data_IF_156830252115
#
_entry.id   IF_156830252115
#
_cell.length_a   1.000
_cell.length_b   1.000
_cell.length_c   1.000
_cell.angle_alpha   90.00
_cell.angle_beta   90.00
_cell.angle_gamma   90.00
#
_symmetry.space_group_name_H-M   'P 1'
#
loop_
_entity.id
_entity.type
_entity.pdbx_description
1 polymer ?
#
# COMPACT_ATOMS: atom_id res chain seq x y z
N UNK A 1 12.82 14.80 -15.35
CA UNK A 1 11.76 13.74 -16.47
C UNK A 1 10.77 14.71 -15.90
N UNK A 2 9.57 14.83 -16.80
CA UNK A 2 8.47 15.17 -16.77
C UNK A 2 7.59 14.71 -16.25
N UNK A 3 6.18 15.47 -15.53
CA UNK A 3 5.09 14.23 -15.07
C UNK A 3 4.60 13.54 -15.80
N UNK A 4 3.80 12.87 -15.81
CA UNK A 4 3.07 11.81 -16.70
C UNK A 4 1.90 11.85 -16.12
N UNK A 5 0.90 11.55 -17.14
CA UNK A 5 -0.64 10.98 -16.54
C UNK A 5 -1.27 9.55 -17.07
N UNK A 6 -2.02 8.57 -16.31
CA UNK A 6 -2.91 7.49 -16.67
C UNK A 6 -4.04 8.22 -15.88
N UNK A 7 -5.49 8.28 -16.27
CA UNK A 7 -6.31 8.93 -16.45
C UNK A 7 -6.74 9.82 -15.19
N UNK A 8 -6.93 10.04 -14.28
CA UNK A 8 -7.09 10.87 -13.32
C UNK A 8 -6.14 11.33 -12.53
N UNK A 9 -4.85 10.32 -12.45
CA UNK A 9 -3.91 9.91 -11.75
C UNK A 9 -2.73 10.97 -12.54
N UNK A 10 -1.71 11.74 -11.33
CA UNK A 10 -0.58 12.07 -12.17
C UNK A 10 0.74 11.66 -11.61
N UNK A 11 1.64 11.00 -12.14
CA UNK A 11 2.79 10.49 -11.43
C UNK A 11 3.72 11.29 -11.75
N UNK A 12 4.50 11.50 -10.83
CA UNK A 12 5.79 12.93 -10.64
C UNK A 12 7.50 11.30 -10.03
N UNK A 13 8.09 12.38 -10.26
CA UNK A 13 9.51 10.92 -10.19
C UNK A 13 9.85 10.10 -10.83
N UNK A 14 9.12 9.69 -11.93
CA UNK A 14 8.91 8.86 -12.90
C UNK A 14 10.94 8.36 -13.26
N UNK A 15 11.00 7.05 -13.31
CA UNK A 15 12.35 6.70 -14.13
C UNK A 15 12.62 6.77 -15.28
N UNK A 16 13.16 6.29 -15.75
CA UNK A 16 14.04 6.23 -17.11
C UNK A 16 13.39 5.22 -17.73
N UNK A 17 12.78 6.18 -19.03
CA UNK A 17 11.75 5.46 -20.21
C UNK A 17 12.82 3.82 -20.48
N UNK A 18 11.72 3.03 -20.40
CA UNK A 18 12.38 1.79 -20.89
C UNK A 18 11.75 1.25 -22.17
N UNK A 19 12.31 0.23 -23.09
CA UNK A 19 11.50 -0.49 -24.44
C UNK A 19 10.76 -0.95 -24.04
N UNK A 20 10.21 -1.99 -25.00
CA UNK A 20 9.19 -2.91 -24.70
C UNK A 20 10.22 -3.93 -25.00
N UNK A 21 11.68 -4.23 -25.57
CA UNK A 21 12.50 -5.35 -25.68
C UNK A 21 13.13 -5.37 -24.46
N UNK A 22 13.22 -4.18 -23.29
CA UNK A 22 13.69 -4.69 -22.53
C UNK A 22 13.06 -5.05 -20.98
N UNK A 23 12.06 -5.25 -21.31
CA UNK A 23 10.62 -5.79 -20.71
C UNK A 23 10.84 -7.07 -20.94
N UNK A 24 10.96 -7.60 -22.64
CA UNK A 24 10.54 -9.04 -22.82
C UNK A 24 11.39 -9.64 -22.88
N UNK A 25 13.09 -9.24 -22.83
CA UNK A 25 14.45 -9.62 -21.97
C UNK A 25 14.37 -10.18 -20.70
N UNK A 26 13.90 -9.49 -19.63
CA UNK A 26 13.64 -9.31 -18.35
C UNK A 26 12.67 -10.81 -18.46
N UNK A 27 11.38 -10.91 -19.01
CA UNK A 27 10.61 -12.05 -18.99
C UNK A 27 10.77 -13.38 -19.16
N UNK A 28 11.75 -13.14 -20.09
CA UNK A 28 12.40 -14.25 -20.72
C UNK A 28 13.58 -14.76 -19.68
N UNK A 29 14.62 -13.97 -19.19
CA UNK A 29 15.93 -14.56 -18.30
C UNK A 29 14.80 -14.80 -16.76
N UNK A 30 13.58 -14.52 -16.48
CA UNK A 30 13.37 -14.80 -15.12
C UNK A 30 12.35 -16.25 -15.38
N UNK A 31 11.90 -16.37 -16.75
CA UNK A 31 10.77 -17.22 -16.79
C UNK A 31 9.34 -16.81 -16.02
N UNK A 32 9.19 -15.39 -15.67
CA UNK A 32 7.94 -14.75 -15.70
C UNK A 32 6.94 -14.38 -16.70
N UNK A 33 6.30 -13.81 -16.82
CA UNK A 33 4.99 -13.44 -17.32
C UNK A 33 4.57 -12.13 -16.37
N UNK A 34 4.80 -10.80 -17.07
CA UNK A 34 4.05 -9.70 -16.19
C UNK A 34 2.64 -9.30 -16.90
N UNK A 35 1.52 -9.10 -16.29
CA UNK A 35 0.53 -8.64 -16.80
C UNK A 35 0.40 -7.44 -17.83
N UNK A 36 -0.19 -6.92 -18.79
CA UNK A 36 -0.43 -5.94 -19.93
C UNK A 36 -0.40 -4.88 -19.51
N UNK A 37 -1.26 -4.59 -18.87
CA UNK A 37 -1.91 -3.07 -18.20
C UNK A 37 -0.42 -2.63 -17.17
N UNK A 38 0.26 -3.58 -16.57
CA UNK A 38 1.48 -3.22 -15.88
C UNK A 38 2.49 -2.77 -17.10
N UNK A 39 2.38 -3.88 -17.95
CA UNK A 39 3.61 -3.40 -19.21
C UNK A 39 3.35 -2.32 -20.06
N UNK A 40 2.33 -2.07 -19.77
CA UNK A 40 2.02 -0.52 -20.96
C UNK A 40 2.29 0.37 -19.27
N UNK A 41 1.97 0.60 -18.47
CA UNK A 41 2.38 1.50 -17.22
C UNK A 41 3.95 1.13 -17.41
N UNK A 42 5.03 0.30 -17.18
CA UNK A 42 6.45 0.68 -17.67
C UNK A 42 6.72 0.96 -18.08
N UNK A 43 6.27 1.20 -19.91
CA UNK A 43 6.82 1.41 -20.78
C UNK A 43 6.16 2.97 -21.08
N UNK A 44 5.17 3.24 -20.57
CA UNK A 44 5.20 4.72 -20.40
C UNK A 44 5.02 5.84 -19.68
N UNK A 45 5.38 5.57 -18.62
CA UNK A 45 5.35 5.97 -17.70
C UNK A 45 7.01 5.68 -16.95
N UNK A 46 6.78 4.61 -16.40
CA UNK A 46 8.04 4.10 -15.44
C UNK A 46 8.17 4.20 -14.08
N UNK A 47 7.49 3.56 -13.36
CA UNK A 47 7.43 3.86 -11.94
C UNK A 47 7.06 5.29 -11.39
N UNK A 48 7.17 5.92 -10.34
CA UNK A 48 6.83 7.06 -9.32
C UNK A 48 6.03 7.03 -8.61
N UNK A 49 5.94 8.50 -8.01
CA UNK A 49 5.14 8.81 -6.85
C UNK A 49 3.52 9.20 -7.48
N UNK A 50 2.24 8.55 -7.45
CA UNK A 50 0.92 9.02 -7.67
C UNK A 50 0.39 9.90 -7.38
N UNK A 51 -0.43 10.93 -7.75
CA UNK A 51 -1.43 11.89 -6.86
C UNK A 51 -2.85 11.54 -8.00
N UNK A 52 -3.79 11.30 -7.04
CA UNK A 52 -3.72 11.23 -5.52
C UNK A 52 -3.61 9.90 -5.60
N UNK A 53 -2.96 9.86 -3.93
CA UNK A 53 -1.87 8.38 -3.79
C UNK A 53 -2.69 7.43 -2.73
N UNK A 54 -3.96 8.05 -2.44
CA UNK A 54 -4.58 7.12 -1.30
C UNK A 54 -5.54 6.08 -1.90
N UNK A 55 -5.52 5.01 -1.01
CA UNK A 55 -6.20 3.83 -1.50
C UNK A 55 -6.38 2.80 0.00
N UNK A 56 -7.65 1.93 -0.12
CA UNK A 56 -8.02 1.04 0.82
C UNK A 56 -8.52 -0.30 0.18
N UNK A 57 -8.49 -0.92 0.70
CA UNK A 57 -8.86 -2.81 0.47
C UNK A 57 -9.81 -2.60 -0.20
N UNK A 58 -9.92 -3.63 -1.13
CA UNK A 58 -10.82 -3.74 -2.09
C UNK A 58 -12.83 -4.03 -1.78
N UNK A 59 -12.63 -4.77 -0.29
CA UNK A 59 -13.76 -5.36 0.37
C UNK A 59 -14.01 -3.77 1.51
N UNK A 60 -13.45 -3.06 1.52
CA UNK A 60 -13.65 -2.17 2.26
C UNK A 60 -14.00 -0.73 1.64
N UNK A 61 -15.11 -0.05 2.18
CA UNK A 61 -15.69 1.40 1.80
C UNK A 61 -14.42 2.74 2.09
N UNK A 62 -14.30 3.58 1.71
CA UNK A 62 -13.67 4.50 1.99
C UNK A 62 -14.81 5.14 3.26
N UNK A 63 -13.82 5.51 4.24
CA UNK A 63 -14.30 6.00 5.40
C UNK A 63 -15.23 5.21 6.51
N UNK A 64 -15.01 3.76 6.71
CA UNK A 64 -14.80 3.14 7.42
C UNK A 64 -13.73 3.05 8.03
N UNK A 65 -14.01 2.59 9.41
CA UNK A 65 -12.52 2.43 10.44
C UNK A 65 -11.69 1.16 9.57
N UNK A 66 -10.34 1.71 8.80
CA UNK A 66 -9.61 0.45 8.45
C UNK A 66 -9.67 -1.02 9.45
N UNK A 67 -9.09 -1.56 8.39
CA UNK A 67 -8.71 -3.01 9.71
C UNK A 67 -7.74 -2.71 10.58
N UNK A 68 -6.67 -2.22 10.20
CA UNK A 68 -5.00 -1.86 11.39
C UNK A 68 -5.71 -0.58 12.20
N UNK A 69 -6.89 0.25 11.99
CA UNK A 69 -6.94 1.16 12.49
C UNK A 69 -8.15 0.68 13.64
N UNK A 70 -8.63 -0.11 13.49
CA UNK A 70 -9.70 -0.85 13.97
C UNK A 70 -8.59 -1.96 15.92
N UNK A 71 -7.56 -2.28 14.64
CA UNK A 71 -6.83 -3.23 15.60
C UNK A 71 -5.92 -2.12 16.41
N UNK A 72 -5.36 -1.34 16.08
CA UNK A 72 -4.88 0.10 17.02
C UNK A 72 -5.47 0.72 17.84
N UNK A 73 -6.95 0.35 17.60
CA UNK A 73 -7.87 1.15 18.74
C UNK A 73 -8.03 0.05 19.98
N UNK A 74 -8.63 -1.28 19.68
CA UNK A 74 -8.54 -2.38 19.97
C UNK A 74 -7.12 -2.25 21.40
N UNK A 75 -5.67 -2.04 20.98
CA UNK A 75 -4.83 -2.45 21.15
C UNK A 75 -4.59 -0.74 22.82
N UNK A 76 -5.20 0.52 22.00
CA UNK A 76 -5.02 1.48 23.10
C UNK A 76 -6.25 1.19 24.13
N UNK A 77 -7.40 0.41 23.63
CA UNK A 77 -8.38 0.30 24.73
C UNK A 77 -7.73 -0.35 25.95
N UNK A 78 -7.15 -1.54 25.26
CA UNK A 78 -6.88 -2.69 26.56
C UNK A 78 -5.46 -2.08 27.40
N UNK A 79 -4.94 -0.96 26.40
CA UNK A 79 -3.92 0.06 27.48
C UNK A 79 -4.62 0.82 28.49
N UNK A 80 -5.42 1.22 28.08
CA UNK A 80 -6.55 2.42 28.60
C UNK A 80 -6.70 1.90 30.15
N UNK A 81 -7.52 0.46 29.94
CA UNK A 81 -7.78 -0.22 31.21
C UNK A 81 -6.63 -1.02 31.84
N UNK A 82 -5.88 -1.30 31.63
CA UNK A 82 -4.38 -1.55 32.50
C UNK A 82 -3.69 -0.31 32.70
N UNK A 83 -4.04 1.04 32.67
CA UNK A 83 -2.93 2.02 33.08
C UNK A 83 -4.02 2.55 34.56
N UNK A 84 -2.74 2.80 35.44
CA UNK A 84 -3.48 3.47 36.92
C UNK A 84 -2.96 5.28 36.64
N UNK A 85 -2.43 5.61 35.65
CA UNK A 85 -2.03 6.70 35.36
C UNK A 85 -2.99 7.87 35.08
N UNK A 86 -3.43 8.72 35.63
CA UNK A 86 -4.66 9.59 35.18
C UNK A 86 -3.73 10.56 33.91
N UNK A 87 -2.68 10.52 34.21
CA UNK A 87 -2.76 11.79 32.53
C UNK A 87 -2.40 10.65 31.70
N UNK A 88 -1.73 9.30 31.17
CA UNK A 88 -1.55 8.60 30.23
C UNK A 88 -3.22 7.68 30.49
N UNK A 89 -4.33 7.64 31.24
CA UNK A 89 -5.60 7.67 30.57
C UNK A 89 -5.91 8.89 29.85
N UNK A 90 -6.03 9.68 30.42
CA UNK A 90 -6.61 10.80 29.39
C UNK A 90 -5.99 11.06 27.78
N UNK A 91 -4.53 10.78 27.85
CA UNK A 91 -3.90 10.79 26.66
C UNK A 91 -4.31 9.67 25.50
N UNK A 92 -4.63 8.28 26.01
CA UNK A 92 -5.18 7.27 25.42
C UNK A 92 -6.72 7.61 24.96
N UNK A 93 -7.58 7.95 25.42
CA UNK A 93 -9.12 8.24 25.75
C UNK A 93 -8.93 9.52 24.30
N UNK A 94 -7.81 10.08 24.20
CA UNK A 94 -8.15 11.45 23.02
C UNK A 94 -7.65 10.61 21.95
N UNK A 95 -7.02 9.54 21.96
CA UNK A 95 -6.24 8.99 21.29
C UNK A 95 -7.62 7.96 20.56
N UNK A 96 -7.74 7.35 21.26
CA UNK A 96 -8.84 6.42 20.91
C UNK A 96 -10.13 7.45 20.19
N UNK A 97 -10.44 8.11 20.76
CA UNK A 97 -11.46 9.77 20.03
C UNK A 97 -10.82 10.14 18.72
N UNK A 98 -10.16 9.95 18.93
CA UNK A 98 -9.19 10.61 17.39
C UNK A 98 -9.49 9.41 16.23
N UNK A 99 -8.76 8.42 16.54
CA UNK A 99 -8.60 7.38 15.23
C UNK A 99 -10.71 7.00 15.02
N UNK A 100 -11.30 6.55 16.37
CA UNK A 100 -12.59 6.37 16.09
C UNK A 100 -13.31 7.53 15.53
N UNK A 101 -13.28 8.30 15.59
CA UNK A 101 -13.99 9.57 14.51
C UNK A 101 -13.01 10.30 13.09
N UNK A 102 -11.89 9.47 13.03
CA UNK A 102 -11.17 9.88 11.77
C UNK A 102 -11.23 8.97 11.04
N UNK A 103 -10.79 9.30 9.57
CA UNK A 103 -10.69 8.12 8.49
C UNK A 103 -8.94 8.88 8.21
N UNK A 104 -7.95 7.60 7.89
CA UNK A 104 -6.93 7.97 7.82
C UNK A 104 -6.46 7.04 6.30
N UNK A 105 -6.43 7.32 5.23
CA UNK A 105 -6.03 6.78 4.52
C UNK A 105 -4.87 6.17 4.12
N UNK A 106 -4.52 4.54 3.46
CA UNK A 106 -3.21 3.93 3.38
C UNK A 106 -2.78 5.37 1.95
N UNK A 107 -1.48 4.89 1.62
CA UNK A 107 -0.98 5.98 0.18
C UNK A 107 -0.17 5.39 -0.21
N UNK A 108 -0.34 5.41 -1.54
CA UNK A 108 1.08 4.71 -2.10
C UNK A 108 2.33 6.21 -2.02
N UNK A 109 3.40 5.16 -1.43
CA UNK A 109 4.55 6.25 -1.52
C UNK A 109 5.03 6.44 -3.08
N UNK A 110 5.60 5.38 -3.42
CA UNK A 110 6.08 5.21 -4.81
C UNK A 110 5.82 3.40 -5.62
N UNK A 111 5.52 3.60 -6.60
CA UNK A 111 5.68 2.50 -7.67
C UNK A 111 7.07 2.31 -8.08
N UNK A 112 7.96 1.23 -7.73
CA UNK A 112 8.95 0.94 -8.61
C UNK A 112 8.78 1.06 -10.19
N UNK A 113 9.89 1.58 -10.78
CA UNK A 113 10.09 1.42 -12.56
C UNK A 113 10.88 -0.18 -12.90
N UNK A 114 11.15 -0.24 -14.01
CA UNK A 114 12.38 -1.37 -14.13
C UNK A 114 13.53 -1.24 -13.62
N UNK A 115 13.74 -0.13 -13.46
CA UNK A 115 15.20 -0.73 -12.92
C UNK A 115 15.37 -0.51 -10.95
N UNK A 116 14.11 0.05 -10.55
CA UNK A 116 14.14 0.27 -9.06
C UNK A 116 13.42 -1.44 -8.74
N UNK A 117 12.34 -2.14 -9.56
CA UNK A 117 12.47 -3.79 -9.43
C UNK A 117 13.77 -4.63 -9.91
N UNK A 118 14.68 -4.54 -8.31
CA UNK A 118 16.00 -5.00 -8.36
C UNK A 118 15.70 -6.59 -9.02
N UNK A 119 17.21 -6.33 -10.20
CA UNK A 119 17.40 -7.09 -11.26
C UNK A 119 17.74 -8.53 -10.88
N UNK A 120 17.67 -9.12 -9.63
CA UNK A 120 17.54 -10.59 -9.30
C UNK A 120 15.96 -10.88 -8.34
N UNK A 121 15.29 -11.94 -8.59
CA UNK A 121 13.99 -12.39 -6.71
C UNK A 121 15.05 -12.02 -5.86
N UNK A 122 16.56 -11.29 -5.62
CA UNK A 122 17.07 -12.09 -4.66
C UNK A 122 16.30 -10.98 -3.73
N UNK A 123 16.12 -9.49 -3.79
CA UNK A 123 15.20 -9.10 -2.46
C UNK A 123 14.05 -9.67 -2.39
N UNK A 124 13.81 -10.55 -2.97
CA UNK A 124 12.51 -11.18 -2.52
C UNK A 124 12.99 -11.75 -1.16
N UNK A 125 14.16 -12.55 -0.92
CA UNK A 125 14.85 -13.00 0.69
C UNK A 125 14.83 -11.67 1.75
N UNK A 126 15.32 -10.51 1.49
CA UNK A 126 15.54 -9.64 2.46
C UNK A 126 14.40 -8.51 2.74
N UNK A 127 13.39 -8.60 2.19
CA UNK A 127 11.87 -8.14 2.61
C UNK A 127 11.32 -9.06 3.45
N UNK A 128 11.53 -9.94 3.10
CA UNK A 128 10.69 -11.24 3.61
C UNK A 128 11.58 -11.17 5.11
N UNK A 129 10.40 -11.50 6.04
CA UNK A 129 11.07 -11.89 7.69
C UNK A 129 10.62 -13.06 7.75
N UNK A 130 11.57 -13.77 7.18
CA UNK A 130 11.96 -15.11 7.59
C UNK A 130 12.49 -16.28 6.23
N UNK A 131 11.77 -17.79 6.20
CA UNK A 131 12.19 -18.44 5.06
C UNK A 131 10.74 -18.69 4.40
N UNK A 132 10.61 -17.89 2.98
CA UNK A 132 9.81 -17.67 2.51
C UNK A 132 9.21 -18.80 1.95
N UNK A 133 7.92 -19.30 1.75
CA UNK A 133 7.34 -20.22 1.20
C UNK A 133 6.90 -20.44 -0.11
N UNK A 134 6.63 -21.41 -1.24
CA UNK A 134 6.56 -21.17 -2.24
C UNK A 134 5.76 -20.54 -3.02
N UNK A 135 4.78 -19.75 -2.16
CA UNK A 135 3.31 -19.15 -2.35
C UNK A 135 4.14 -17.70 -2.88
N UNK A 136 5.11 -17.34 -2.16
CA UNK A 136 5.18 -15.98 -2.11
C UNK A 136 6.19 -15.86 -3.49
N UNK A 137 6.87 -16.69 -4.10
CA UNK A 137 7.34 -16.38 -5.32
C UNK A 137 6.78 -16.40 -6.22
N UNK A 138 5.28 -16.41 -6.48
CA UNK A 138 4.94 -15.74 -7.56
C UNK A 138 4.01 -14.29 -6.93
N UNK A 139 4.64 -13.35 -5.97
CA UNK A 139 4.69 -11.85 -5.59
C UNK A 139 5.49 -11.08 -6.15
N UNK A 140 5.26 -10.23 -7.12
CA UNK A 140 6.06 -9.29 -7.74
C UNK A 140 5.91 -8.02 -6.64
N UNK A 141 6.70 -7.59 -5.92
CA UNK A 141 6.49 -6.17 -5.35
C UNK A 141 7.09 -4.86 -6.43
N UNK A 142 5.87 -4.06 -6.30
CA UNK A 142 6.00 -2.97 -7.51
C UNK A 142 5.68 -1.89 -6.59
N UNK A 143 6.42 -1.47 -6.04
CA UNK A 143 6.03 -0.24 -4.85
C UNK A 143 5.95 -0.21 -3.66
N UNK A 144 5.86 0.50 -2.40
CA UNK A 144 4.96 0.84 -1.30
C UNK A 144 4.33 1.41 -0.95
N UNK A 145 3.58 1.61 0.41
CA UNK A 145 2.88 2.10 0.80
C UNK A 145 3.74 3.00 2.28
N UNK A 146 3.30 4.51 2.19
CA UNK A 146 3.87 5.56 2.82
C UNK A 146 4.40 5.06 4.63
N UNK A 147 4.10 3.97 5.18
CA UNK A 147 4.69 3.13 6.38
C UNK A 147 5.45 2.28 5.37
N UNK A 148 6.06 1.89 4.05
CA UNK A 148 6.79 0.84 3.70
C UNK A 148 6.56 -0.29 3.48
N UNK A 149 4.91 -0.78 3.64
CA UNK A 149 4.78 -1.48 3.70
C UNK A 149 4.45 -2.22 2.15
N UNK A 150 5.04 -3.50 1.42
CA UNK A 150 5.41 -3.93 0.27
C UNK A 150 3.89 -4.18 -0.43
N UNK A 151 3.14 -2.97 -1.73
CA UNK A 151 2.63 -3.27 -2.86
C UNK A 151 2.90 -4.16 -3.61
N UNK A 152 1.95 -5.36 -3.79
CA UNK A 152 2.34 -6.32 -4.71
C UNK A 152 1.56 -6.86 -5.73
N UNK A 153 1.99 -7.46 -6.89
CA UNK A 153 1.30 -8.26 -7.87
C UNK A 153 1.24 -9.63 -7.80
N UNK A 154 0.37 -9.96 -8.04
CA UNK A 154 0.21 -11.36 -8.01
C UNK A 154 0.55 -12.26 -9.80
N UNK A 155 1.85 -12.92 -9.54
CA UNK A 155 2.05 -13.86 -10.89
C UNK A 155 1.58 -15.25 -11.11
N UNK A 156 0.81 -15.51 -10.09
CA UNK A 156 0.01 -16.80 -9.79
C UNK A 156 -1.37 -16.60 -10.99
N UNK A 157 -1.41 -17.86 -11.38
CA UNK A 157 -2.71 -18.03 -12.79
C UNK A 157 -4.07 -18.08 -12.11
N UNK A 158 -4.31 -18.21 -10.68
CA UNK A 158 -5.61 -17.84 -10.24
C UNK A 158 -6.08 -16.37 -10.02
N UNK A 159 -4.84 -15.47 -9.76
CA UNK A 159 -5.36 -14.21 -9.37
C UNK A 159 -4.48 -13.54 -10.11
N UNK A 160 -4.05 -13.76 -11.17
CA UNK A 160 -2.87 -13.27 -12.09
C UNK A 160 -3.24 -11.76 -12.36
N UNK A 161 -1.88 -10.94 -12.18
CA UNK A 161 -2.24 -9.41 -12.00
C UNK A 161 -2.96 -8.45 -10.88
N UNK A 162 -3.56 -9.16 -10.02
CA UNK A 162 -4.19 -8.62 -8.33
C UNK A 162 -3.32 -8.10 -7.44
N UNK A 163 -3.63 -6.63 -7.02
CA UNK A 163 -2.49 -5.87 -6.12
C UNK A 163 -2.87 -5.94 -4.87
N UNK A 164 -1.91 -6.51 -4.25
CA UNK A 164 -2.39 -6.66 -2.62
C UNK A 164 -1.06 -5.70 -2.15
N UNK A 165 -1.57 -5.02 -0.78
CA UNK A 165 -0.55 -4.22 -0.02
C UNK A 165 -0.34 -4.94 1.57
N UNK A 166 0.54 -5.47 1.97
CA UNK A 166 0.68 -6.14 2.80
C UNK A 166 2.22 -6.55 3.17
N UNK A 167 2.70 -6.53 4.39
CA UNK A 167 3.88 -6.93 5.10
C UNK A 167 4.18 -8.94 4.47
N UNK A 168 4.98 -9.57 4.66
CA UNK A 168 5.36 -10.44 4.65
C UNK A 168 6.31 -11.12 5.75
N UNK A 169 5.80 -11.49 6.54
CA UNK A 169 6.34 -12.28 7.51
C UNK A 169 6.69 -13.63 7.61
N UNK A 170 6.55 -14.36 6.61
CA UNK A 170 7.07 -15.66 6.03
C UNK A 170 6.33 -16.82 7.00
N UNK A 171 5.05 -16.54 7.07
CA UNK A 171 3.88 -17.39 7.56
C UNK A 171 3.36 -17.13 6.16
N UNK A 172 3.22 -18.53 5.69
CA UNK A 172 2.16 -18.62 4.79
C UNK A 172 0.60 -18.69 4.90
N UNK A 173 -0.25 -17.73 4.24
CA UNK A 173 -1.58 -17.55 4.32
C UNK A 173 -2.53 -19.17 4.51
N UNK A 174 -3.06 -18.96 5.43
CA UNK A 174 -3.94 -20.96 5.97
C UNK A 174 -4.50 -20.97 5.04
N UNK A 175 -5.03 -19.74 3.91
CA UNK A 175 -5.78 -20.36 2.65
C UNK A 175 -5.77 -19.60 1.43
N UNK A 176 -5.79 -19.67 0.09
CA UNK A 176 -6.05 -18.86 -0.82
C UNK A 176 -7.02 -17.41 -0.51
N UNK A 177 -8.03 -17.56 0.68
CA UNK A 177 -8.83 -16.63 1.33
C UNK A 177 -7.70 -15.89 1.95
N UNK A 178 -7.07 -16.26 2.58
CA UNK A 178 -6.27 -14.73 3.50
C UNK A 178 -5.17 -14.17 3.10
N UNK A 179 -5.19 -13.90 1.55
CA UNK A 179 -4.70 -12.82 0.86
C UNK A 179 -6.06 -11.97 0.30
N UNK A 180 -6.93 -12.51 0.17
CA UNK A 180 -7.89 -11.80 -0.04
C UNK A 180 -8.22 -10.25 0.41
N UNK A 181 -7.95 -9.94 1.72
CA UNK A 181 -8.48 -9.42 2.96
C UNK A 181 -7.40 -7.96 2.43
N UNK A 182 -6.19 -8.83 1.84
CA UNK A 182 -5.14 -7.75 1.60
C UNK A 182 -5.39 -7.28 -0.06
N UNK A 183 -6.01 -7.40 -0.84
CA UNK A 183 -6.05 -7.03 -1.52
C UNK A 183 -6.78 -5.55 -1.90
N UNK A 184 -6.05 -4.82 -2.88
CA UNK A 184 -6.09 -3.23 -3.17
C UNK A 184 -6.74 -3.41 -4.42
N UNK A 185 -6.37 -3.99 -5.48
CA UNK A 185 -7.38 -4.12 -6.83
C UNK A 185 -7.02 -5.68 -7.34
N UNK A 186 -7.65 -5.57 -8.63
CA UNK A 186 -7.84 -6.97 -9.34
C UNK A 186 -7.07 -6.93 -10.12
N UNK A 187 -6.50 -5.77 -10.71
CA UNK A 187 -5.37 -5.99 -12.28
C UNK A 187 -4.39 -4.27 -11.59
N UNK A 188 -3.55 -3.76 -12.43
CA UNK A 188 -2.48 -2.84 -11.86
C UNK A 188 -3.88 -1.73 -12.25
N UNK A 189 -4.55 -1.40 -13.49
CA UNK A 189 -5.23 -0.62 -13.81
C UNK A 189 -6.79 -0.33 -13.16
N UNK A 190 -7.00 -1.51 -12.51
CA UNK A 190 -8.03 -1.84 -11.64
C UNK A 190 -7.36 -0.52 -10.18
N UNK A 191 -6.69 -0.99 -9.58
CA UNK A 191 -5.84 -0.31 -8.68
C UNK A 191 -5.63 0.89 -8.97
N UNK A 192 -5.04 1.94 -9.81
CA UNK A 192 -4.83 2.97 -10.40
C UNK A 192 -5.78 3.49 -10.19
N UNK A 193 -6.98 3.08 -11.03
CA UNK A 193 -8.24 4.04 -11.33
C UNK A 193 -9.21 4.01 -9.77
N UNK A 194 -8.69 3.02 -8.76
CA UNK A 194 -9.49 3.39 -7.71
C UNK A 194 -8.89 4.25 -6.83
N UNK A 195 -7.34 4.85 -7.26
CA UNK A 195 -6.82 5.56 -6.43
C UNK A 195 -7.37 7.23 -6.26
N UNK A 196 -7.56 7.68 -5.11
CA UNK A 196 -8.80 8.74 -4.09
C UNK A 196 -7.60 9.58 -3.26
N UNK A 197 -7.58 11.41 -3.45
CA UNK A 197 -7.06 11.82 -2.62
C UNK A 197 -7.08 11.44 -1.29
N UNK A 198 -5.67 11.79 -1.01
CA UNK A 198 -5.18 11.35 0.41
C UNK A 198 -5.39 12.19 1.73
N UNK A 199 -6.84 12.90 1.42
CA UNK A 199 -7.31 13.59 2.92
C UNK A 199 -7.77 12.94 3.97
N UNK A 200 -7.19 13.21 5.09
CA UNK A 200 -8.11 13.02 6.35
C UNK A 200 -8.81 13.57 6.23
N UNK A 201 -10.09 12.48 6.47
CA UNK A 201 -11.59 12.66 7.07
C UNK A 201 -11.71 13.14 8.38
N UNK A 202 -12.60 13.75 9.14
CA UNK A 202 -13.37 13.83 10.42
C UNK A 202 -14.72 14.15 10.79
N UNK A 203 -14.98 13.25 11.22
CA UNK A 203 -16.64 13.61 11.81
C UNK A 203 -16.66 15.01 12.46
N UNK A 204 -17.91 15.13 12.06
CA UNK A 204 -18.11 16.99 11.65
C UNK A 204 -17.74 17.35 13.80
N UNK A 205 -17.29 18.87 13.27
CA UNK A 205 -17.09 19.38 14.78
C UNK A 205 -15.95 18.92 15.23
N UNK A 206 -15.30 17.45 14.53
CA UNK A 206 -13.84 17.20 15.10
C UNK A 206 -12.63 18.12 14.89
N UNK A 207 -12.07 18.24 15.37
CA UNK A 207 -10.26 19.22 15.07
C UNK A 207 -9.44 18.35 15.92
N UNK A 208 -8.24 18.03 14.95
CA UNK A 208 -7.38 16.97 15.60
C UNK A 208 -6.38 18.05 16.74
N UNK A 209 -6.17 17.49 17.56
CA UNK A 209 -5.25 18.29 18.74
C UNK A 209 -4.07 18.45 17.57
N UNK A 210 -3.03 19.20 18.39
CA UNK A 210 -1.73 19.53 17.76
C UNK A 210 -0.97 17.93 18.44
N UNK A 211 -0.84 17.38 18.87
CA UNK A 211 0.01 16.54 19.25
C UNK A 211 -0.30 15.33 17.80
N UNK A 212 -1.94 15.16 17.59
CA UNK A 212 -2.09 14.08 16.43
C UNK A 212 -1.70 14.63 15.51
N UNK A 213 -1.47 15.74 14.84
CA UNK A 213 -0.89 16.76 13.73
C UNK A 213 0.40 15.99 13.08
N UNK A 214 1.30 16.05 14.31
CA UNK A 214 2.75 15.43 14.36
C UNK A 214 2.58 14.14 14.41
N UNK A 215 2.27 13.04 14.99
CA UNK A 215 2.10 11.92 15.33
C UNK A 215 1.71 11.29 14.09
N UNK A 216 0.60 11.76 13.36
CA UNK A 216 0.12 11.46 12.32
C UNK A 216 0.24 11.83 11.22
N UNK A 217 0.96 12.79 11.27
CA UNK A 217 2.04 13.13 9.92
C UNK A 217 0.45 14.39 8.91
N UNK A 218 -0.48 14.47 9.71
CA UNK A 218 -1.50 15.10 8.71
C UNK A 218 -1.34 15.90 8.10
N UNK A 219 -0.08 16.93 8.23
CA UNK A 219 0.11 17.88 7.61
C UNK A 219 0.69 17.29 6.11
N UNK A 220 1.07 15.79 5.89
CA UNK A 220 1.61 15.11 5.15
C UNK A 220 0.21 14.96 3.79
N UNK A 221 -0.56 14.84 4.37
CA UNK A 221 -2.41 14.64 3.37
C UNK A 221 -2.40 15.66 2.42
N UNK A 222 -2.74 14.79 1.31
CA UNK A 222 -3.76 16.28 0.11
C UNK A 222 -4.67 17.03 0.99
N UNK A 223 -4.25 18.28 0.65
CA UNK A 223 -5.76 19.07 1.53
C UNK A 223 -7.28 18.92 0.42
#
# INVERSE_FOLDING_TARGET
MGDKRIGHVLFTGNDPPVSASELNELEEQYGIRLPVDYKDFIVSINGGSPRPSGFCMLDESPGQLGAGTASLVEVLENELDASDSTSRRQELKEDINFLKNSYIPQRVDRLYGFYSIPPSLHWRFELMVGSPGEWTLRLLPIGEDSDGTPILMSLNENDFGSIYCMAIDGSEPSESSGLKQFRVGRSFSDFIQRLFPARILYAAGMTPPPRHRLIFRIDEYDE
#
